data_IF_684503603217
#
_entry.id   IF_684503603217
#
_cell.length_a   1.000
_cell.length_b   1.000
_cell.length_c   1.000
_cell.angle_alpha   90.00
_cell.angle_beta   90.00
_cell.angle_gamma   90.00
#
_symmetry.space_group_name_H-M   'P 1'
#
loop_
_entity.id
_entity.type
_entity.pdbx_description
1 polymer ?
#
# COMPACT_ATOMS: atom_id res chain seq x y z
N UNK A 1 -11.30 26.67 -48.83
CA UNK A 1 -13.09 26.15 -48.89
C UNK A 1 -12.95 24.70 -48.38
N UNK A 2 -13.63 24.75 -47.16
CA UNK A 2 -14.09 23.45 -46.02
C UNK A 2 -12.99 22.27 -45.79
N UNK A 3 -12.73 22.02 -44.32
CA UNK A 3 -12.56 20.97 -43.91
C UNK A 3 -13.47 19.73 -44.11
N UNK A 4 -13.15 18.26 -43.75
CA UNK A 4 -13.90 17.77 -42.53
C UNK A 4 -13.11 16.99 -41.11
N UNK A 5 -13.79 17.70 -40.37
CA UNK A 5 -13.45 16.93 -38.71
C UNK A 5 -14.06 15.22 -38.78
N UNK A 6 -13.15 14.64 -38.40
CA UNK A 6 -13.59 13.13 -38.25
C UNK A 6 -13.47 13.66 -36.16
N UNK A 7 -14.68 12.97 -35.33
CA UNK A 7 -15.14 12.53 -34.12
C UNK A 7 -14.66 12.32 -33.31
N UNK A 8 -14.30 12.63 -32.16
CA UNK A 8 -13.48 11.41 -30.85
C UNK A 8 -14.64 10.71 -30.65
N UNK A 9 -14.52 9.30 -30.53
CA UNK A 9 -15.39 8.61 -29.53
C UNK A 9 -14.35 7.73 -28.35
N UNK A 10 -14.58 8.59 -27.63
CA UNK A 10 -14.01 8.30 -25.97
C UNK A 10 -14.56 6.80 -25.21
N UNK A 11 -14.19 5.68 -25.42
CA UNK A 11 -15.11 4.59 -24.93
C UNK A 11 -14.18 4.50 -23.38
N UNK A 12 -14.86 4.81 -22.47
CA UNK A 12 -14.42 4.57 -21.46
C UNK A 12 -14.69 2.52 -21.01
N UNK A 13 -13.62 2.42 -19.99
CA UNK A 13 -13.86 0.89 -19.56
C UNK A 13 -13.76 0.99 -17.96
N UNK A 14 -14.52 0.96 -17.61
CA UNK A 14 -15.11 0.72 -16.06
C UNK A 14 -13.80 -0.41 -15.60
N UNK A 15 -13.51 -0.07 -14.16
CA UNK A 15 -12.59 -0.55 -13.43
C UNK A 15 -13.60 -2.17 -13.07
N UNK A 16 -13.62 -2.86 -13.04
CA UNK A 16 -13.37 -4.37 -12.33
C UNK A 16 -12.77 -4.63 -11.39
N UNK A 17 -13.08 -4.05 -9.65
CA UNK A 17 -12.35 -4.18 -8.44
C UNK A 17 -12.93 -5.40 -7.74
N UNK A 18 -12.80 -6.74 -8.14
CA UNK A 18 -13.11 -7.67 -7.32
C UNK A 18 -12.29 -7.95 -5.90
N UNK A 19 -13.74 -8.24 -5.07
CA UNK A 19 -12.42 -8.42 -3.62
C UNK A 19 -11.84 -9.67 -3.50
N UNK A 20 -11.08 -9.07 -2.65
CA UNK A 20 -10.06 -10.14 -2.00
C UNK A 20 -10.80 -10.31 -0.72
N UNK A 21 -11.21 -11.78 -0.53
CA UNK A 21 -11.08 -11.99 1.20
C UNK A 21 -10.01 -12.03 1.90
N UNK A 22 -9.92 -11.93 3.44
CA UNK A 22 -9.03 -12.04 4.21
C UNK A 22 -9.40 -13.03 4.91
N UNK A 23 -8.02 -13.70 4.54
CA UNK A 23 -7.64 -15.60 5.70
C UNK A 23 -6.92 -14.53 6.72
N UNK A 24 -7.42 -14.87 8.38
CA UNK A 24 -6.77 -14.86 9.17
C UNK A 24 -6.41 -16.07 9.61
N UNK A 25 -4.92 -16.22 10.07
CA UNK A 25 -3.98 -17.10 10.27
C UNK A 25 -4.04 -17.29 11.97
N UNK A 26 -4.81 -18.13 12.15
CA UNK A 26 -4.64 -18.33 13.77
C UNK A 26 -3.54 -18.83 14.45
N UNK A 27 -3.59 -17.93 15.81
CA UNK A 27 -2.40 -18.23 16.46
C UNK A 27 -2.59 -19.35 17.29
N UNK A 28 -1.65 -20.47 17.10
CA UNK A 28 -1.33 -21.44 17.78
C UNK A 28 0.00 -21.29 18.45
N UNK A 29 -0.10 -20.54 19.78
CA UNK A 29 0.83 -20.97 20.65
C UNK A 29 0.74 -21.70 21.51
N UNK A 30 1.44 -22.30 21.90
CA UNK A 30 1.69 -23.60 22.69
C UNK A 30 3.53 -23.86 23.15
N UNK A 31 3.77 -23.27 24.45
CA UNK A 31 4.62 -23.44 25.15
C UNK A 31 4.62 -23.27 26.16
N UNK A 32 4.45 -24.58 27.11
CA UNK A 32 4.28 -24.70 28.47
C UNK A 32 6.35 -24.43 29.03
N UNK A 33 5.91 -23.22 30.63
CA UNK A 33 6.81 -23.12 30.99
C UNK A 33 7.60 -24.29 31.99
N UNK A 34 8.66 -24.56 31.78
CA UNK A 34 10.03 -24.79 33.15
C UNK A 34 9.24 -25.61 34.49
N UNK A 35 10.01 -25.88 35.09
CA UNK A 35 11.57 -26.51 35.32
C UNK A 35 12.33 -27.63 35.61
N UNK A 36 13.21 -28.07 36.13
CA UNK A 36 14.19 -28.96 35.94
C UNK A 36 14.16 -29.95 37.50
N UNK A 37 14.82 -31.26 37.27
CA UNK A 37 15.59 -32.00 38.18
C UNK A 37 16.26 -32.91 37.46
N UNK A 38 17.28 -32.93 38.82
CA UNK A 38 18.52 -33.82 38.96
C UNK A 38 18.63 -35.14 38.02
N UNK A 39 19.85 -35.55 37.44
CA UNK A 39 20.32 -36.70 37.63
C UNK A 39 21.92 -36.67 37.05
N UNK A 40 22.64 -37.17 38.32
CA UNK A 40 24.24 -37.36 37.82
C UNK A 40 24.49 -38.46 37.43
N UNK A 41 25.49 -38.44 36.50
CA UNK A 41 26.62 -39.73 36.16
C UNK A 41 27.55 -39.27 35.87
N UNK A 42 28.81 -40.02 36.21
CA UNK A 42 30.19 -39.73 36.29
C UNK A 42 30.85 -40.80 34.51
N UNK A 43 31.58 -40.23 34.03
CA UNK A 43 32.52 -40.89 33.23
C UNK A 43 33.07 -40.01 32.51
N UNK A 44 34.73 -40.38 32.11
CA UNK A 44 36.00 -40.05 32.31
C UNK A 44 36.02 -39.32 31.04
N UNK A 45 37.08 -38.38 30.92
CA UNK A 45 38.05 -37.29 30.12
C UNK A 45 38.51 -38.48 28.86
N UNK A 46 37.96 -37.78 28.25
CA UNK A 46 38.41 -37.83 26.73
C UNK A 46 38.38 -36.25 26.10
N UNK A 47 39.67 -36.04 25.87
CA UNK A 47 40.07 -34.46 25.34
C UNK A 47 39.79 -34.62 23.58
N UNK A 48 38.56 -34.90 23.24
CA UNK A 48 38.83 -34.17 21.56
C UNK A 48 38.67 -32.89 22.11
N UNK A 49 38.93 -32.08 21.16
CA UNK A 49 38.62 -30.36 20.80
C UNK A 49 37.49 -30.28 20.21
N UNK A 50 36.11 -29.91 21.54
CA UNK A 50 35.16 -29.88 21.05
C UNK A 50 35.51 -28.34 20.10
N UNK A 51 34.67 -28.56 18.84
CA UNK A 51 34.46 -27.64 17.74
C UNK A 51 33.94 -26.39 18.52
N UNK A 52 34.50 -25.02 18.68
CA UNK A 52 33.70 -24.34 19.26
C UNK A 52 32.33 -23.91 18.30
N UNK A 53 31.30 -23.87 18.57
CA UNK A 53 30.03 -23.87 18.54
C UNK A 53 30.30 -22.05 17.77
N UNK A 54 30.25 -22.26 16.24
CA UNK A 54 30.59 -20.89 15.55
C UNK A 54 29.70 -19.92 16.14
N UNK A 55 30.05 -18.98 17.39
CA UNK A 55 28.67 -18.02 17.57
C UNK A 55 28.00 -17.17 16.14
N UNK A 56 26.65 -17.71 16.08
CA UNK A 56 25.79 -17.14 15.35
C UNK A 56 25.73 -15.41 15.20
N UNK A 57 26.80 -15.15 14.35
CA UNK A 57 27.11 -13.88 13.76
C UNK A 57 25.72 -13.04 13.66
N UNK A 58 25.96 -12.04 14.70
CA UNK A 58 24.72 -11.10 14.68
C UNK A 58 24.98 -9.93 13.56
N UNK A 59 23.73 -9.38 12.82
CA UNK A 59 24.03 -8.43 11.97
C UNK A 59 24.09 -7.25 12.26
N UNK A 60 24.98 -6.30 12.03
CA UNK A 60 24.58 -4.56 12.50
C UNK A 60 24.57 -3.98 11.91
N UNK A 61 23.68 -2.60 11.65
CA UNK A 61 23.54 -1.41 11.30
C UNK A 61 24.54 -0.16 11.14
N UNK A 62 25.04 0.68 10.60
CA UNK A 62 25.94 1.75 10.41
C UNK A 62 24.23 2.83 9.52
N UNK A 63 24.66 3.77 10.32
CA UNK A 63 23.97 4.94 9.86
C UNK A 63 24.80 5.86 9.54
N UNK A 64 24.60 6.00 8.21
CA UNK A 64 25.19 7.25 7.67
C UNK A 64 24.35 8.54 7.10
N UNK A 65 24.92 9.22 7.84
CA UNK A 65 23.90 10.86 8.32
C UNK A 65 24.33 11.87 6.72
N UNK A 66 25.16 11.66 6.15
CA UNK A 66 25.49 12.13 4.80
C UNK A 66 26.22 11.71 3.78
N UNK A 67 25.29 11.73 2.45
CA UNK A 67 25.68 10.96 1.42
C UNK A 67 26.03 12.53 0.59
N UNK A 68 27.11 12.25 0.01
CA UNK A 68 27.87 13.19 -1.61
C UNK A 68 26.40 13.43 -2.68
N UNK A 69 26.28 14.28 -2.78
CA UNK A 69 25.86 14.43 -4.62
C UNK A 69 26.46 13.81 -5.29
N UNK A 70 25.28 13.03 -6.14
CA UNK A 70 25.71 11.85 -6.78
C UNK A 70 26.34 10.50 -6.78
N UNK A 71 26.56 10.37 -5.21
CA UNK A 71 26.91 9.10 -4.90
C UNK A 71 25.67 8.12 -4.84
N UNK A 72 26.44 6.70 -5.27
CA UNK A 72 24.39 5.62 -5.48
C UNK A 72 25.31 4.83 -4.44
N UNK A 73 24.05 4.19 -3.77
CA UNK A 73 23.95 3.27 -2.94
C UNK A 73 24.81 2.63 -3.83
N UNK A 74 25.39 1.84 -4.94
CA UNK A 74 26.13 1.25 -5.30
C UNK A 74 27.64 1.10 -5.47
N UNK A 75 27.75 2.67 -5.30
CA UNK A 75 29.30 2.98 -4.60
C UNK A 75 29.93 3.05 -3.18
N UNK A 76 28.63 3.05 -2.45
CA UNK A 76 28.78 2.82 -0.78
C UNK A 76 29.03 1.54 -0.51
N UNK A 77 28.31 0.33 -1.21
CA UNK A 77 28.60 -0.52 -1.37
C UNK A 77 29.89 -0.70 -1.25
N UNK A 78 30.27 -0.44 -2.80
CA UNK A 78 31.81 -0.86 -3.49
C UNK A 78 32.51 -0.83 -2.39
N UNK A 79 32.57 0.83 -1.80
CA UNK A 79 33.60 1.28 -0.65
C UNK A 79 33.82 0.42 0.35
N UNK A 80 32.63 0.29 1.38
CA UNK A 80 32.33 -0.65 2.54
C UNK A 80 32.15 -2.30 2.01
N UNK A 81 32.71 -2.64 0.77
CA UNK A 81 33.27 -4.26 0.90
C UNK A 81 34.74 -4.61 1.19
N UNK A 82 35.35 -3.19 1.33
CA UNK A 82 36.75 -3.70 1.86
C UNK A 82 36.89 -3.93 2.77
N UNK A 83 35.97 -3.66 3.76
CA UNK A 83 36.26 -3.52 5.54
C UNK A 83 36.02 -4.82 6.05
N UNK A 84 34.42 -5.54 5.36
CA UNK A 84 33.47 -6.73 5.70
C UNK A 84 32.40 -7.13 4.23
N UNK A 85 31.75 -7.96 4.81
CA UNK A 85 30.99 -8.15 3.93
C UNK A 85 29.11 -7.76 4.67
N UNK A 86 28.77 -6.71 3.36
CA UNK A 86 27.51 -6.24 3.38
C UNK A 86 26.42 -6.96 3.18
N UNK A 87 25.57 -6.84 3.87
CA UNK A 87 23.87 -7.30 3.50
C UNK A 87 23.03 -6.53 2.87
N UNK A 88 22.53 -6.16 3.56
CA UNK A 88 21.54 -4.96 2.82
C UNK A 88 21.35 -4.01 2.87
N UNK A 89 21.42 -3.15 2.06
CA UNK A 89 21.55 -1.52 1.82
C UNK A 89 20.83 -0.72 1.43
N UNK A 90 20.69 0.82 1.85
CA UNK A 90 19.18 1.39 1.81
C UNK A 90 19.69 2.68 1.72
N UNK A 91 19.77 3.56 1.20
CA UNK A 91 19.59 5.21 0.92
C UNK A 91 18.38 5.62 0.43
N UNK A 92 18.20 6.94 1.36
CA UNK A 92 17.28 7.40 1.50
C UNK A 92 17.59 9.05 0.02
N UNK A 93 16.19 8.56 -0.99
CA UNK A 93 16.78 9.72 -2.20
C UNK A 93 16.35 11.02 -1.34
N UNK A 94 16.87 11.71 -1.52
CA UNK A 94 16.87 13.32 -1.04
C UNK A 94 15.38 14.23 -1.20
N UNK A 95 14.68 13.32 -2.68
CA UNK A 95 13.07 13.89 -2.99
C UNK A 95 12.40 12.64 -3.02
N UNK A 96 12.33 12.11 -2.14
CA UNK A 96 11.31 10.62 -1.89
C UNK A 96 10.12 11.06 -1.03
N UNK A 97 10.41 12.23 0.24
CA UNK A 97 9.19 12.05 1.10
C UNK A 97 8.47 13.74 0.65
N UNK A 98 8.39 14.82 -0.23
CA UNK A 98 7.85 15.70 0.32
C UNK A 98 7.42 16.38 -1.25
N UNK A 99 7.24 16.03 -2.50
CA UNK A 99 6.54 16.30 -3.62
C UNK A 99 5.48 15.01 -4.27
N UNK A 100 4.46 15.22 -3.38
CA UNK A 100 3.34 15.67 -4.18
C UNK A 100 3.60 16.98 -4.82
N UNK A 101 4.60 17.43 -5.61
CA UNK A 101 4.56 18.56 -6.27
C UNK A 101 3.93 18.61 -7.50
N UNK A 102 2.41 19.40 -7.55
CA UNK A 102 1.81 19.38 -8.48
C UNK A 102 2.92 19.45 -10.19
N UNK A 103 3.87 20.32 -9.79
CA UNK A 103 4.82 20.81 -10.53
C UNK A 103 5.80 20.08 -11.13
N UNK A 104 5.91 18.69 -10.30
CA UNK A 104 6.68 17.78 -11.01
C UNK A 104 6.11 16.76 -12.28
N UNK A 105 5.33 17.39 -13.08
CA UNK A 105 4.84 16.53 -14.10
C UNK A 105 5.97 18.01 -15.42
N UNK A 106 6.18 19.12 -14.41
CA UNK A 106 6.72 19.87 -15.86
C UNK A 106 8.29 20.36 -15.42
N UNK A 107 8.86 19.11 -14.25
CA UNK A 107 9.96 19.06 -14.83
C UNK A 107 10.93 18.17 -15.59
N UNK A 108 10.90 18.81 -16.86
CA UNK A 108 11.18 18.21 -18.04
C UNK A 108 12.47 17.14 -17.75
N UNK A 109 11.83 16.06 -18.07
CA UNK A 109 12.95 14.83 -18.06
C UNK A 109 14.38 15.94 -18.03
N UNK A 110 15.18 15.98 -16.80
CA UNK A 110 16.87 16.31 -17.61
C UNK A 110 17.35 15.36 -17.55
N UNK A 111 18.07 14.68 -18.76
CA UNK A 111 18.40 13.44 -19.16
C UNK A 111 19.54 13.11 -18.59
N UNK A 112 20.01 13.68 -17.11
CA UNK A 112 21.11 13.26 -16.30
C UNK A 112 20.31 14.02 -14.32
N UNK A 113 19.19 13.78 -14.23
CA UNK A 113 18.93 13.75 -12.53
C UNK A 113 20.25 12.64 -12.16
N UNK A 114 21.24 14.07 -11.51
CA UNK A 114 22.05 13.35 -10.56
C UNK A 114 21.33 12.53 -9.11
N UNK A 115 21.18 11.58 -8.99
CA UNK A 115 20.55 10.32 -7.97
C UNK A 115 21.23 11.52 -6.64
N UNK A 116 20.24 11.91 -5.83
CA UNK A 116 20.40 12.36 -4.39
C UNK A 116 20.35 11.81 -3.76
N UNK A 117 20.97 11.55 -2.70
CA UNK A 117 20.90 10.62 -1.34
C UNK A 117 20.83 11.77 0.03
N UNK A 118 19.90 11.60 0.44
CA UNK A 118 20.12 12.04 1.90
C UNK A 118 21.28 11.56 2.95
N UNK A 119 20.25 10.33 3.23
CA UNK A 119 21.17 9.21 4.39
C UNK A 119 21.08 7.24 3.45
N UNK A 120 21.84 7.50 4.28
CA UNK A 120 21.54 5.77 4.31
C UNK A 120 22.13 4.71 5.27
N UNK A 121 21.89 3.49 5.07
CA UNK A 121 21.66 2.42 6.29
C UNK A 121 22.33 1.44 5.37
N UNK A 122 23.39 0.83 6.29
CA UNK A 122 24.23 0.33 5.74
C UNK A 122 24.20 -1.50 6.56
N UNK A 123 23.76 -2.80 6.16
CA UNK A 123 24.27 -3.33 7.23
C UNK A 123 25.11 -4.60 6.46
N UNK A 124 25.74 -4.34 7.99
CA UNK A 124 26.87 -5.97 7.69
C UNK A 124 26.69 -7.04 8.57
N UNK A 125 27.38 -7.92 7.96
CA UNK A 125 27.24 -9.45 8.81
C UNK A 125 27.22 -9.43 9.88
N UNK A 126 28.77 -9.10 10.06
CA UNK A 126 29.33 -9.26 11.75
C UNK A 126 29.00 -7.73 12.35
N UNK A 127 28.13 -7.52 13.25
CA UNK A 127 28.22 -5.99 13.95
C UNK A 127 29.51 -5.64 14.92
N UNK A 128 30.20 -6.26 15.27
CA UNK A 128 31.76 -6.69 15.48
C UNK A 128 32.38 -5.71 14.68
N UNK A 129 32.35 -5.93 13.44
CA UNK A 129 33.16 -5.09 11.96
C UNK A 129 32.31 -4.27 11.88
N UNK A 130 30.88 -3.67 11.90
CA UNK A 130 29.89 -2.31 11.69
C UNK A 130 30.68 -1.14 13.08
N UNK A 131 30.83 -2.20 14.30
CA UNK A 131 31.09 -0.82 15.59
C UNK A 131 33.07 -0.32 14.84
N UNK A 132 33.67 -1.24 14.03
CA UNK A 132 35.17 -1.19 13.82
C UNK A 132 34.82 0.14 12.85
N UNK A 133 34.18 -0.60 12.21
CA UNK A 133 34.00 0.80 10.57
C UNK A 133 33.41 1.44 10.96
N UNK A 134 32.64 1.80 12.07
CA UNK A 134 31.67 3.32 12.15
C UNK A 134 32.81 4.35 13.16
N UNK A 135 33.59 3.45 14.34
CA UNK A 135 34.44 4.34 14.69
C UNK A 135 35.76 4.52 13.93
N UNK A 136 36.16 3.86 12.94
CA UNK A 136 37.26 3.98 12.23
C UNK A 136 36.97 5.21 11.28
N UNK A 137 35.91 4.73 10.39
CA UNK A 137 35.59 5.57 8.85
C UNK A 137 34.77 7.20 9.37
N UNK A 138 34.51 6.86 10.63
CA UNK A 138 34.10 8.57 11.23
C UNK A 138 34.94 9.43 10.86
N UNK A 139 34.50 10.83 10.41
CA UNK A 139 35.15 11.91 9.77
C UNK A 139 36.27 11.48 9.51
N UNK A 140 36.41 10.19 8.78
CA UNK A 140 37.12 9.99 7.38
C UNK A 140 37.14 10.49 6.01
N UNK A 141 37.84 10.98 5.44
CA UNK A 141 37.84 11.42 3.77
C UNK A 141 37.25 10.68 3.37
N UNK A 142 36.30 10.42 2.14
CA UNK A 142 35.66 9.01 1.39
C UNK A 142 36.85 9.75 0.41
N UNK A 143 37.00 10.15 -0.09
CA UNK A 143 38.03 9.55 -1.71
C UNK A 143 39.40 9.86 -1.15
N UNK A 144 40.75 9.45 -2.08
CA UNK A 144 41.83 9.23 -1.67
C UNK A 144 42.77 10.04 -3.14
N UNK A 145 42.30 9.71 -4.38
CA UNK A 145 42.78 10.14 -5.21
C UNK A 145 42.89 11.11 -5.88
N UNK A 146 43.75 11.81 -6.49
CA UNK A 146 43.76 13.04 -7.04
C UNK A 146 42.58 13.19 -8.44
N UNK A 147 41.48 14.00 -8.18
CA UNK A 147 40.39 13.48 -9.39
C UNK A 147 39.52 12.68 -9.05
N UNK A 148 39.12 11.99 -7.34
CA UNK A 148 38.33 12.00 -7.41
C UNK A 148 37.02 12.79 -7.03
N UNK A 149 35.65 12.60 -6.98
CA UNK A 149 34.62 13.45 -7.06
C UNK A 149 34.21 13.72 -5.60
N UNK A 150 34.72 12.86 -4.81
CA UNK A 150 34.31 13.11 -3.20
C UNK A 150 35.07 12.71 -2.46
N UNK A 151 36.52 13.42 -3.21
CA UNK A 151 37.82 13.13 -2.58
C UNK A 151 37.80 14.47 -0.79
N UNK A 152 37.24 15.72 -1.36
CA UNK A 152 37.17 16.51 0.00
C UNK A 152 35.71 16.05 0.90
N UNK A 153 34.92 15.08 0.74
CA UNK A 153 34.02 14.95 1.39
C UNK A 153 34.56 13.91 2.35
N UNK A 154 33.85 13.74 3.80
CA UNK A 154 33.90 13.49 4.99
C UNK A 154 32.69 12.28 5.07
N UNK A 155 33.54 11.10 5.57
CA UNK A 155 32.46 10.53 6.13
C UNK A 155 31.81 10.56 7.20
N UNK A 156 30.41 10.76 7.70
CA UNK A 156 29.71 10.83 8.70
C UNK A 156 28.93 9.94 9.06
N UNK A 157 29.28 9.04 10.13
CA UNK A 157 28.04 7.38 9.90
C UNK A 157 28.44 7.11 12.00
N UNK A 158 27.13 6.40 12.07
CA UNK A 158 27.28 5.76 13.48
C UNK A 158 27.07 4.31 13.16
N UNK A 159 27.31 3.57 14.43
CA UNK A 159 26.46 2.66 14.27
C UNK A 159 25.50 2.39 15.63
N UNK A 160 24.11 1.58 15.02
CA UNK A 160 23.03 1.54 16.01
C UNK A 160 23.04 0.27 16.54
N UNK A 161 23.19 0.73 18.17
CA UNK A 161 23.10 -0.90 18.76
C UNK A 161 21.63 -1.46 18.41
N UNK A 162 21.22 -2.64 18.68
CA UNK A 162 20.20 -2.84 18.77
C UNK A 162 19.15 -3.12 17.75
N UNK A 163 19.54 -2.52 16.60
CA UNK A 163 18.41 -1.86 15.36
C UNK A 163 18.74 -3.20 14.36
N UNK A 164 17.48 -3.74 14.15
CA UNK A 164 17.52 -4.14 13.32
C UNK A 164 16.65 -3.78 11.46
N UNK A 165 17.53 -4.52 10.63
CA UNK A 165 16.79 -3.80 9.48
C UNK A 165 15.18 -3.83 9.14
N UNK A 166 15.11 -5.17 9.22
CA UNK A 166 13.14 -4.86 9.17
C UNK A 166 12.11 -3.72 10.53
N UNK A 167 12.73 -3.14 11.38
CA UNK A 167 12.44 -2.15 12.14
C UNK A 167 12.36 -0.50 10.88
N UNK A 168 13.96 -0.81 10.27
CA UNK A 168 13.73 0.75 9.26
C UNK A 168 12.23 0.20 7.82
N UNK A 169 12.26 -1.05 7.68
CA UNK A 169 10.81 -1.31 7.06
C UNK A 169 9.66 -0.79 7.52
N UNK A 170 9.78 -1.20 8.55
CA UNK A 170 8.53 -1.04 9.41
C UNK A 170 8.35 0.19 9.80
N UNK A 171 9.06 1.35 10.26
CA UNK A 171 8.67 2.84 10.28
C UNK A 171 8.46 3.13 8.86
N UNK A 172 9.32 3.10 7.83
CA UNK A 172 8.94 3.77 6.69
C UNK A 172 7.62 3.12 6.50
N UNK A 173 7.22 1.80 6.30
CA UNK A 173 5.96 1.73 5.72
C UNK A 173 4.75 2.36 6.55
N UNK A 174 4.90 2.27 7.89
CA UNK A 174 4.25 2.78 8.90
C UNK A 174 3.93 4.48 8.28
N UNK A 175 4.52 5.38 8.45
CA UNK A 175 4.74 6.20 8.03
C UNK A 175 4.48 6.68 6.49
N UNK A 176 4.67 5.73 5.64
CA UNK A 176 3.93 5.92 4.33
C UNK A 176 2.18 5.41 4.32
N UNK A 177 1.89 4.25 5.17
CA UNK A 177 0.38 3.94 5.37
C UNK A 177 -0.50 5.01 5.72
N UNK A 178 0.30 5.78 6.82
CA UNK A 178 -0.82 6.80 7.53
C UNK A 178 -0.82 7.83 7.30
N UNK A 179 0.42 8.65 5.89
CA UNK A 179 0.16 9.40 5.18
C UNK A 179 -0.73 9.28 4.33
N UNK A 180 -0.68 8.11 3.23
CA UNK A 180 -1.41 7.72 2.27
C UNK A 180 -3.30 7.30 2.90
N UNK A 181 -3.15 6.98 4.08
CA UNK A 181 -4.56 6.88 4.99
C UNK A 181 -5.00 8.25 5.09
N UNK A 182 -4.67 8.66 5.46
CA UNK A 182 -5.09 10.47 5.65
C UNK A 182 -4.78 11.09 4.08
N UNK A 183 -4.48 10.92 2.79
CA UNK A 183 -4.87 11.08 2.11
C UNK A 183 -5.78 10.50 1.50
N UNK A 184 -6.09 9.34 1.73
CA UNK A 184 -7.33 8.82 0.64
C UNK A 184 -8.95 9.02 1.51
N UNK A 185 -8.83 9.35 2.97
CA UNK A 185 -9.74 10.08 3.91
C UNK A 185 -10.02 11.32 3.28
N UNK A 186 -8.79 12.20 2.99
CA UNK A 186 -9.54 13.31 2.46
C UNK A 186 -9.93 14.00 1.20
N UNK A 187 -9.50 12.70 0.13
CA UNK A 187 -9.96 12.72 -1.59
C UNK A 187 -11.30 12.36 -0.76
N UNK A 188 -11.84 10.92 -0.08
CA UNK A 188 -13.07 10.24 0.17
C UNK A 188 -14.13 11.39 0.44
N UNK A 189 -13.80 12.16 1.80
CA UNK A 189 -14.81 12.84 2.31
C UNK A 189 -14.81 14.57 1.13
N UNK A 190 -13.86 15.15 0.69
CA UNK A 190 -14.20 15.70 -0.75
C UNK A 190 -14.94 15.04 -1.62
N UNK A 191 -14.80 13.70 -2.47
CA UNK A 191 -15.74 13.08 -3.27
C UNK A 191 -16.82 12.24 -2.65
N UNK A 192 -17.09 12.78 -1.20
CA UNK A 192 -18.64 12.09 -0.76
C UNK A 192 -19.16 13.63 -0.78
N UNK A 193 -19.11 14.91 -0.75
CA UNK A 193 -19.59 16.12 0.02
C UNK A 193 -19.47 16.66 -1.84
N UNK A 194 -19.08 16.57 -2.70
CA UNK A 194 -19.25 17.16 -4.15
C UNK A 194 -20.06 15.73 -4.51
N UNK A 195 -20.52 14.60 -4.23
CA UNK A 195 -21.31 13.92 -5.00
C UNK A 195 -22.56 14.43 -4.38
N UNK A 196 -22.90 14.73 -3.39
CA UNK A 196 -23.70 15.02 -2.26
C UNK A 196 -24.51 15.96 -2.51
N UNK A 197 -23.30 17.12 -3.26
CA UNK A 197 -24.18 18.67 -3.82
C UNK A 197 -24.00 18.39 -5.48
N UNK A 198 -24.12 17.56 -6.02
CA UNK A 198 -24.45 17.20 -7.02
C UNK A 198 -25.85 16.66 -7.66
N UNK A 199 -26.28 15.95 -6.56
CA UNK A 199 -27.75 15.38 -6.42
C UNK A 199 -28.33 16.32 -5.85
N UNK A 200 -27.97 17.08 -4.93
CA UNK A 200 -28.70 18.19 -4.49
C UNK A 200 -29.06 19.35 -5.27
N UNK A 201 -28.29 19.86 -6.46
CA UNK A 201 -28.65 20.46 -7.63
C UNK A 201 -29.06 19.82 -8.40
N UNK A 202 -29.29 18.39 -8.99
CA UNK A 202 -30.20 17.65 -9.87
C UNK A 202 -31.43 17.71 -8.73
N UNK A 203 -31.91 17.49 -7.45
CA UNK A 203 -32.72 17.69 -6.87
C UNK A 203 -33.67 18.77 -7.04
N UNK A 204 -32.95 19.87 -7.07
CA UNK A 204 -33.43 21.43 -6.93
C UNK A 204 -33.83 21.68 -8.34
N UNK A 205 -33.20 21.45 -9.45
CA UNK A 205 -33.38 21.59 -10.95
C UNK A 205 -34.59 20.72 -11.22
N UNK A 206 -35.10 19.80 -10.52
CA UNK A 206 -36.21 19.00 -10.81
C UNK A 206 -37.37 19.41 -10.04
N UNK A 207 -36.66 20.15 -8.84
CA UNK A 207 -38.22 21.12 -8.21
C UNK A 207 -38.62 22.32 -8.49
N UNK A 208 -37.31 22.70 -8.92
CA UNK A 208 -37.74 23.92 -10.36
C UNK A 208 -38.67 23.46 -10.99
N UNK A 209 -38.37 22.60 -11.69
CA UNK A 209 -38.96 22.15 -13.35
C UNK A 209 -40.55 22.01 -12.59
N UNK A 210 -41.01 21.20 -11.11
CA UNK A 210 -41.90 20.67 -11.01
C UNK A 210 -42.80 21.90 -10.57
N UNK A 211 -42.19 22.99 -10.27
CA UNK A 211 -42.80 24.43 -9.58
C UNK A 211 -43.25 25.25 -10.76
N UNK A 212 -42.55 25.17 -11.78
CA UNK A 212 -42.98 25.88 -13.25
C UNK A 212 -43.98 25.70 -13.89
N UNK A 213 -43.95 23.88 -13.66
CA UNK A 213 -44.99 23.37 -14.40
C UNK A 213 -46.35 23.72 -13.62
N UNK A 214 -46.61 23.44 -12.27
CA UNK A 214 -47.58 23.58 -11.30
C UNK A 214 -48.07 25.30 -11.25
N UNK A 215 -47.14 25.91 -11.88
CA UNK A 215 -47.78 27.63 -11.06
C UNK A 215 -47.98 27.51 -12.97
N UNK A 216 -47.78 27.52 -14.16
CA UNK A 216 -48.11 26.97 -15.70
C UNK A 216 -49.67 26.69 -15.45
N UNK A 217 -49.91 25.60 -14.84
CA UNK A 217 -51.15 24.58 -14.55
C UNK A 217 -51.89 25.75 -13.74
N UNK A 218 -51.87 26.34 -13.13
CA UNK A 218 -52.84 27.80 -12.24
C UNK A 218 -53.60 26.54 -10.91
N UNK A 219 -52.64 26.30 -10.82
CA UNK A 219 -53.31 24.92 -9.05
C UNK A 219 -52.43 25.72 -8.17
N UNK A 220 -53.37 26.96 -7.51
CA UNK A 220 -52.49 27.69 -6.05
C UNK A 220 -53.04 26.78 -4.75
N UNK A 221 -52.68 26.28 -4.99
CA UNK A 221 -53.17 25.40 -2.98
C UNK A 221 -51.60 25.32 -2.25
N UNK A 222 -52.06 26.56 -1.15
CA UNK A 222 -50.90 26.77 -0.22
C UNK A 222 -50.66 25.47 1.04
N UNK A 223 -49.59 25.24 0.79
CA UNK A 223 -48.31 24.68 1.50
C UNK A 223 -47.47 24.72 1.86
N UNK A 224 -47.06 25.52 3.60
CA UNK A 224 -46.03 25.90 3.72
C UNK A 224 -45.32 24.94 4.44
N UNK A 225 -43.82 24.65 3.95
CA UNK A 225 -42.70 23.41 4.69
C UNK A 225 -42.93 22.76 5.93
N UNK A 226 -43.67 21.56 6.45
CA UNK A 226 -43.78 20.72 7.65
C UNK A 226 -42.62 20.25 7.31
N UNK A 227 -41.37 20.69 8.28
CA UNK A 227 -40.18 20.21 8.83
C UNK A 227 -40.61 19.25 10.12
N UNK A 228 -40.39 17.88 9.30
CA UNK A 228 -40.52 16.59 10.41
C UNK A 228 -41.57 16.13 11.09
N UNK A 229 -42.48 14.80 10.36
CA UNK A 229 -42.94 13.61 10.62
C UNK A 229 -42.64 12.46 10.01
N UNK A 230 -41.79 11.28 10.33
CA UNK A 230 -42.48 10.07 9.62
C UNK A 230 -43.49 9.67 9.83
N UNK A 231 -44.37 9.81 9.10
CA UNK A 231 -45.59 8.78 8.56
C UNK A 231 -45.61 8.18 7.55
N UNK A 232 -45.01 6.84 7.68
CA UNK A 232 -45.15 5.83 6.96
C UNK A 232 -46.33 5.93 5.54
N UNK A 233 -46.22 6.27 4.52
CA UNK A 233 -46.98 6.29 3.59
C UNK A 233 -47.06 4.97 2.92
N UNK A 234 -47.54 4.23 3.53
CA UNK A 234 -47.74 2.70 2.87
C UNK A 234 -48.73 3.14 1.73
N UNK A 235 -47.76 2.99 0.33
CA UNK A 235 -47.93 2.70 -0.77
C UNK A 235 -48.34 1.55 -1.06
N UNK A 236 -50.07 0.83 -1.62
CA UNK A 236 -50.21 -0.18 -1.43
C UNK A 236 -50.06 -0.05 -2.92
N UNK A 237 -49.05 -1.14 -2.90
CA UNK A 237 -48.66 -1.73 -4.14
C UNK A 237 -49.88 -3.02 -4.52
N UNK A 238 -50.47 -2.71 -5.82
CA UNK A 238 -51.66 -3.17 -6.07
C UNK A 238 -50.81 -4.37 -6.77
N UNK A 239 -50.19 -5.36 -6.49
CA UNK A 239 -49.30 -6.67 -7.52
C UNK A 239 -50.42 -6.94 -8.35
N UNK A 240 -50.25 -7.05 -9.74
CA UNK A 240 -51.34 -7.53 -10.85
C UNK A 240 -50.97 -9.14 -10.33
N UNK A 241 -51.75 -9.95 -11.14
CA UNK A 241 -51.72 -11.13 -10.83
C UNK A 241 -51.21 -11.78 -12.35
N UNK A 242 -50.03 -12.91 -12.05
CA UNK A 242 -48.95 -13.33 -13.05
C UNK A 242 -50.29 -14.07 -13.31
N UNK A 243 -50.41 -13.80 -15.06
CA UNK A 243 -50.68 -14.01 -16.33
C UNK A 243 -49.49 -15.79 -16.68
N UNK A 244 -50.14 -16.79 -16.21
CA UNK A 244 -49.05 -17.91 -16.43
C UNK A 244 -49.24 -18.49 -18.08
N UNK A 245 -48.62 -17.58 -18.88
CA UNK A 245 -48.69 -17.99 -20.50
C UNK A 245 -48.13 -19.57 -20.66
N UNK A 246 -49.07 -20.48 -20.38
CA UNK A 246 -48.74 -22.15 -21.34
C UNK A 246 -48.82 -22.23 -22.10
N UNK A 247 -47.55 -22.00 -22.96
CA UNK A 247 -47.24 -22.17 -24.75
C UNK A 247 -47.00 -23.71 -24.04
N UNK A 248 -48.08 -24.72 -23.83
CA UNK A 248 -48.15 -26.04 -24.66
C UNK A 248 -48.36 -26.45 -25.69
N UNK A 249 -47.29 -26.56 -26.83
CA UNK A 249 -47.41 -27.51 -27.91
C UNK A 249 -46.41 -28.69 -27.35
N UNK A 250 -46.89 -29.60 -27.07
CA UNK A 250 -46.77 -31.15 -27.24
C UNK A 250 -46.21 -31.80 -25.81
N UNK A 251 -46.95 -33.11 -25.80
CA UNK A 251 -46.85 -33.76 -24.63
C UNK A 251 -47.94 -34.63 -24.43
N UNK A 252 -47.97 -35.65 -25.59
CA UNK A 252 -49.11 -37.04 -25.51
C UNK A 252 -48.27 -37.57 -23.55
N UNK A 253 -49.70 -37.95 -23.12
CA UNK A 253 -49.55 -38.44 -21.61
C UNK A 253 -49.00 -40.01 -21.69
N UNK A 254 -48.26 -39.95 -20.61
CA UNK A 254 -47.10 -40.72 -20.53
C UNK A 254 -47.82 -42.08 -20.16
N UNK A 255 -48.96 -42.02 -19.61
CA UNK A 255 -49.89 -43.03 -19.51
C UNK A 255 -49.83 -44.56 -20.80
N UNK A 256 -49.88 -43.91 -22.02
CA UNK A 256 -49.83 -44.92 -23.18
C UNK A 256 -48.64 -45.70 -23.12
N UNK A 257 -47.39 -45.60 -22.49
CA UNK A 257 -46.06 -46.41 -22.56
C UNK A 257 -46.03 -47.60 -21.45
N UNK A 258 -46.72 -47.30 -20.49
CA UNK A 258 -46.78 -48.39 -19.37
C UNK A 258 -47.86 -49.36 -19.99
N UNK A 259 -48.86 -49.58 -20.58
CA UNK A 259 -49.26 -50.42 -21.23
C UNK A 259 -48.75 -51.86 -22.33
N UNK A 260 -47.88 -51.25 -22.81
CA UNK A 260 -47.25 -52.08 -23.90
C UNK A 260 -45.92 -53.05 -23.51
N UNK A 261 -45.85 -52.38 -22.47
CA UNK A 261 -44.58 -53.31 -21.71
C UNK A 261 -44.62 -54.38 -20.65
N UNK A 262 -45.94 -54.21 -20.26
CA UNK A 262 -46.11 -55.56 -18.93
C UNK A 262 -47.80 -55.37 -19.41
N UNK A 263 -49.07 -55.50 -20.50
CA UNK A 263 -49.94 -55.99 -20.70
C UNK A 263 -50.99 -55.31 -20.65
#
# INVERSE_FOLDING_TARGET
MATPTVKSTKRSRESDVGSVELEEPSAASASTSQLPSEEQETGPLTTEPKKKKKKDVTPGIVYISRLPPGMTPQKIRHLMVRWGDLGKLYAQPKDAVTSYNPNGQHKKKQKHQNANYSEAWVEFLDKSVAKTVASMLNAQVIGGKKGDKWRDDIWTMKYLSGFKWEMLGEQMAYEKQAHQARLRAEISRSKTEQGEYLKNVDLARQLEKRNAKKAAAGESGNAAPSTGDDTKASRGYKQRQAVEKSKTLEGQGMDGVLGNIFG
#
